data_IF_835493000630
#
_entry.id   IF_835493000630
#
_cell.length_a   1.000
_cell.length_b   1.000
_cell.length_c   1.000
_cell.angle_alpha   90.00
_cell.angle_beta   90.00
_cell.angle_gamma   90.00
#
_symmetry.space_group_name_H-M   'P 1'
#
loop_
_entity.id
_entity.type
_entity.pdbx_description
1 polymer ?
#
# COMPACT_ATOMS: atom_id res chain seq x y z
N UNK A 1 4.99 -22.64 23.31
CA UNK A 1 5.06 -21.11 22.96
C UNK A 1 6.67 -21.10 22.57
N UNK A 2 7.09 -20.69 21.63
CA UNK A 2 8.47 -20.35 21.44
C UNK A 2 8.75 -19.18 21.47
N UNK A 3 9.40 -18.68 22.53
CA UNK A 3 9.98 -17.16 22.69
C UNK A 3 9.80 -16.63 21.42
N UNK A 4 9.63 -15.96 21.17
CA UNK A 4 10.16 -14.74 19.51
C UNK A 4 11.24 -13.86 19.73
N UNK A 5 12.44 -14.01 18.98
CA UNK A 5 13.33 -13.51 19.44
C UNK A 5 13.00 -11.94 19.14
N UNK A 6 13.83 -10.96 19.85
CA UNK A 6 13.10 -10.09 19.87
C UNK A 6 13.43 -9.08 18.37
N UNK A 7 12.83 -8.39 18.12
CA UNK A 7 12.76 -7.35 16.20
C UNK A 7 14.46 -7.38 16.49
N UNK A 8 15.13 -6.56 17.33
CA UNK A 8 16.36 -5.83 17.64
C UNK A 8 17.27 -6.92 17.02
N UNK A 9 16.91 -8.02 17.52
CA UNK A 9 18.13 -8.92 17.21
C UNK A 9 18.19 -9.64 15.67
N UNK A 10 16.74 -10.47 15.32
CA UNK A 10 16.77 -10.46 14.10
C UNK A 10 17.23 -9.46 13.01
N UNK A 11 17.22 -7.83 13.42
CA UNK A 11 17.59 -7.47 12.17
C UNK A 11 19.04 -7.41 12.05
N UNK A 12 19.66 -7.32 13.38
CA UNK A 12 21.29 -7.37 13.75
C UNK A 12 22.01 -8.76 12.92
N UNK A 13 21.00 -10.02 13.07
CA UNK A 13 21.26 -11.16 12.81
C UNK A 13 21.32 -10.90 10.90
N UNK A 14 19.60 -10.97 10.73
CA UNK A 14 19.93 -10.11 9.30
C UNK A 14 21.25 -9.64 8.25
N UNK A 15 21.11 -8.35 9.24
CA UNK A 15 22.59 -7.19 8.74
C UNK A 15 24.03 -8.35 9.22
N UNK A 16 24.41 -8.89 10.01
CA UNK A 16 25.47 -9.76 10.11
C UNK A 16 25.38 -10.65 9.33
N UNK A 17 24.78 -11.45 9.32
CA UNK A 17 24.91 -13.02 8.11
C UNK A 17 24.80 -12.19 6.53
N UNK A 18 23.86 -11.03 5.80
CA UNK A 18 23.94 -10.56 4.82
C UNK A 18 25.41 -10.07 4.35
N UNK A 19 26.18 -9.43 6.14
CA UNK A 19 27.65 -9.02 5.76
C UNK A 19 28.69 -9.77 5.43
N UNK A 20 28.36 -11.39 6.37
CA UNK A 20 29.13 -12.25 6.28
C UNK A 20 28.73 -13.09 4.93
N UNK A 21 27.90 -13.22 4.18
CA UNK A 21 27.53 -14.08 2.77
C UNK A 21 26.68 -15.36 3.79
N UNK A 22 26.15 -15.51 4.95
CA UNK A 22 26.10 -16.67 5.68
C UNK A 22 24.69 -16.56 5.23
N UNK A 23 24.40 -17.41 3.96
CA UNK A 23 22.82 -17.35 3.49
C UNK A 23 21.55 -17.77 4.43
N UNK A 24 22.22 -18.95 5.26
CA UNK A 24 21.13 -19.81 6.08
C UNK A 24 21.33 -18.73 6.94
N UNK A 25 21.44 -18.41 7.91
CA UNK A 25 21.26 -17.05 8.54
C UNK A 25 20.34 -16.08 8.25
N UNK A 26 20.86 -15.69 6.91
CA UNK A 26 19.46 -14.10 6.19
C UNK A 26 18.43 -15.04 6.10
N UNK A 27 18.26 -16.52 5.40
CA UNK A 27 17.12 -16.90 5.35
C UNK A 27 16.14 -17.53 6.72
N UNK A 28 17.13 -17.85 7.98
CA UNK A 28 16.35 -18.04 9.23
C UNK A 28 16.04 -16.27 9.61
N UNK A 29 16.52 -15.16 9.71
CA UNK A 29 16.36 -14.15 10.34
C UNK A 29 15.22 -13.22 9.30
N UNK A 30 15.43 -13.71 7.92
CA UNK A 30 13.95 -13.18 7.00
C UNK A 30 12.76 -14.24 7.35
N UNK A 31 12.46 -15.09 7.73
CA UNK A 31 11.32 -16.34 8.18
C UNK A 31 10.88 -16.07 9.13
N UNK A 32 11.76 -15.45 10.81
CA UNK A 32 10.89 -15.18 11.52
C UNK A 32 10.67 -13.73 11.84
N UNK A 33 11.60 -13.03 10.75
CA UNK A 33 10.90 -11.38 10.90
C UNK A 33 9.67 -11.34 9.91
N UNK A 34 9.27 -12.34 9.26
CA UNK A 34 7.81 -12.28 8.04
C UNK A 34 6.74 -12.16 8.87
N UNK A 35 6.93 -12.39 9.65
CA UNK A 35 6.03 -12.74 10.98
C UNK A 35 5.92 -12.40 12.20
N UNK A 36 6.76 -11.08 12.73
CA UNK A 36 6.92 -10.59 13.41
C UNK A 36 5.66 -9.74 14.41
N UNK A 37 5.49 -9.70 14.51
CA UNK A 37 4.49 -8.25 15.41
C UNK A 37 4.18 -7.28 15.68
N UNK A 38 5.86 -6.89 16.27
CA UNK A 38 6.60 -5.45 15.72
C UNK A 38 6.94 -5.15 14.44
N UNK A 39 7.12 -6.10 13.80
CA UNK A 39 7.56 -5.16 12.27
C UNK A 39 6.40 -4.78 11.11
N UNK A 40 6.65 -3.62 11.71
CA UNK A 40 6.16 -2.16 11.14
C UNK A 40 5.86 -2.37 9.42
N UNK A 41 5.07 -1.12 9.11
CA UNK A 41 5.96 -1.37 7.40
C UNK A 41 7.08 -0.63 7.13
N UNK A 42 7.08 0.24 7.42
CA UNK A 42 8.40 1.08 6.92
C UNK A 42 9.41 0.63 7.50
N UNK A 43 9.19 -0.31 8.33
CA UNK A 43 10.84 -0.93 8.12
C UNK A 43 11.00 -2.19 7.80
N UNK A 44 9.34 -2.71 7.38
CA UNK A 44 9.71 -3.82 6.65
C UNK A 44 10.22 -3.92 4.81
N UNK A 45 9.19 -2.23 4.57
CA UNK A 45 10.03 -1.47 3.34
C UNK A 45 11.72 -1.22 3.15
N UNK A 46 12.00 -1.08 4.08
CA UNK A 46 13.43 -0.57 4.33
C UNK A 46 14.45 -1.73 4.46
N UNK A 47 13.88 -2.91 4.82
CA UNK A 47 14.63 -3.90 5.67
C UNK A 47 14.76 -5.00 3.98
N UNK A 48 13.14 -4.59 3.15
CA UNK A 48 12.91 -5.20 2.01
C UNK A 48 14.16 -4.72 0.33
N UNK A 49 13.60 -3.16 0.66
CA UNK A 49 14.51 -2.71 -0.35
C UNK A 49 16.54 -2.65 -0.06
N UNK A 50 16.77 -3.05 1.55
CA UNK A 50 18.49 -2.98 1.35
C UNK A 50 18.47 -4.51 0.82
N UNK A 51 18.16 -5.87 1.69
CA UNK A 51 18.01 -6.65 1.28
C UNK A 51 17.38 -7.97 0.00
N UNK A 52 17.07 -7.32 -0.87
CA UNK A 52 16.39 -7.38 -1.87
C UNK A 52 15.22 -8.33 -1.68
N UNK A 53 14.37 -8.06 -0.86
CA UNK A 53 13.11 -9.19 -0.42
C UNK A 53 11.99 -8.45 -1.01
N UNK A 54 11.97 -8.87 -2.81
CA UNK A 54 10.53 -8.20 -3.36
C UNK A 54 9.23 -8.38 -2.65
N UNK A 55 8.76 -9.38 -2.19
CA UNK A 55 7.67 -9.80 -1.33
C UNK A 55 7.27 -9.04 -0.44
N UNK A 56 7.79 -8.61 0.60
CA UNK A 56 8.21 -7.72 1.42
C UNK A 56 7.96 -5.97 1.07
N UNK A 57 8.75 -5.98 0.40
CA UNK A 57 8.71 -4.54 -0.46
C UNK A 57 7.17 -3.92 -0.93
N UNK A 58 6.48 -4.97 -1.52
CA UNK A 58 5.12 -5.06 -2.26
C UNK A 58 4.25 -4.93 -0.87
N UNK A 59 4.25 -5.92 -0.62
CA UNK A 59 3.36 -6.17 0.93
C UNK A 59 3.55 -4.95 1.99
N UNK A 60 4.71 -3.96 2.51
CA UNK A 60 5.00 -2.91 2.80
C UNK A 60 4.21 -1.71 2.53
N UNK A 61 4.57 -1.59 0.81
CA UNK A 61 4.30 -0.41 0.40
C UNK A 61 2.52 -0.49 0.49
N UNK A 62 1.73 -1.79 0.12
CA UNK A 62 0.11 -1.41 -0.06
C UNK A 62 -0.11 -1.25 1.44
N UNK A 63 0.59 -1.68 2.33
CA UNK A 63 0.03 -1.63 3.92
C UNK A 63 0.24 0.40 4.20
N UNK A 64 0.94 0.56 4.00
CA UNK A 64 1.66 1.96 4.10
C UNK A 64 0.08 2.62 3.32
N UNK A 65 0.29 2.69 1.73
CA UNK A 65 -0.73 3.18 1.14
C UNK A 65 -2.02 2.88 2.03
N UNK A 66 -2.53 1.80 2.92
CA UNK A 66 -3.73 1.86 3.53
C UNK A 66 -3.95 2.39 4.63
N UNK A 67 -3.25 3.24 5.31
CA UNK A 67 -2.65 4.14 6.37
C UNK A 67 -2.98 5.41 5.85
N UNK A 68 -3.49 6.41 6.76
CA UNK A 68 -3.54 8.01 6.43
C UNK A 68 -2.10 8.48 5.94
N UNK A 69 -1.41 8.85 5.14
CA UNK A 69 0.10 9.32 5.01
C UNK A 69 0.15 10.21 6.42
N UNK A 70 -0.75 10.76 6.98
CA UNK A 70 -0.69 11.40 7.97
C UNK A 70 -0.22 10.96 9.75
N UNK A 71 -0.56 9.99 9.33
CA UNK A 71 -0.61 8.58 10.65
C UNK A 71 1.21 8.40 10.53
N UNK A 72 1.83 8.49 9.42
CA UNK A 72 3.35 7.66 9.64
C UNK A 72 4.32 8.66 10.39
N UNK A 73 4.89 8.30 11.79
CA UNK A 73 5.70 9.03 12.72
C UNK A 73 7.20 9.75 11.55
N UNK A 74 7.79 10.55 12.40
CA UNK A 74 9.23 10.87 11.99
C UNK A 74 10.28 9.71 11.90
N UNK A 75 9.41 8.76 12.51
CA UNK A 75 10.70 7.44 12.42
C UNK A 75 10.20 6.25 11.06
N UNK A 76 8.87 6.17 10.91
CA UNK A 76 8.57 5.98 9.99
C UNK A 76 9.19 6.27 8.27
N UNK A 77 9.18 7.77 8.79
CA UNK A 77 9.33 8.59 7.28
C UNK A 77 11.01 8.74 7.17
N UNK A 78 11.51 8.45 8.64
CA UNK A 78 13.09 7.67 8.14
C UNK A 78 14.01 6.65 8.28
N UNK A 79 12.94 5.95 8.14
CA UNK A 79 13.33 4.03 7.84
C UNK A 79 12.78 4.36 6.08
N UNK A 80 11.89 4.35 5.68
CA UNK A 80 11.02 4.82 4.67
C UNK A 80 12.53 5.55 3.66
N UNK A 81 13.01 6.74 3.69
CA UNK A 81 13.78 7.60 3.14
C UNK A 81 12.82 8.36 2.49
N UNK A 82 13.16 9.30 1.94
CA UNK A 82 13.05 10.55 0.74
C UNK A 82 12.53 9.90 -0.57
N UNK A 83 13.25 8.81 -1.17
CA UNK A 83 12.46 8.30 -2.08
C UNK A 83 11.23 7.22 -2.06
N UNK A 84 11.35 6.56 -1.29
CA UNK A 84 9.69 5.82 -0.90
C UNK A 84 8.23 6.61 -0.45
N UNK A 85 8.86 7.50 0.60
CA UNK A 85 8.29 8.51 1.11
C UNK A 85 7.36 9.31 -0.20
N UNK A 86 8.73 10.30 -1.05
CA UNK A 86 7.69 11.22 -2.12
C UNK A 86 6.60 10.15 -3.16
N UNK A 87 7.06 8.89 -3.15
CA UNK A 87 6.04 7.76 -4.18
C UNK A 87 4.95 7.48 -3.39
N UNK A 88 4.73 7.64 -2.19
CA UNK A 88 4.12 7.27 -0.86
C UNK A 88 2.57 8.61 -1.17
N UNK A 89 3.35 9.49 -1.09
CA UNK A 89 2.93 10.91 -1.21
C UNK A 89 2.36 11.40 -2.38
N UNK A 90 2.75 10.75 -3.59
CA UNK A 90 2.89 10.72 -5.12
C UNK A 90 1.03 9.93 -5.11
N UNK A 91 1.39 9.25 -4.77
CA UNK A 91 0.36 8.15 -5.14
C UNK A 91 -1.13 8.55 -4.49
N UNK A 92 -0.57 8.72 -2.92
CA UNK A 92 -2.01 9.30 -2.06
C UNK A 92 -2.78 10.11 -3.04
N UNK A 93 -1.74 11.08 -3.09
CA UNK A 93 -2.24 12.50 -4.44
C UNK A 93 -3.27 11.86 -5.22
N UNK A 94 -2.21 11.50 -5.97
CA UNK A 94 -3.24 10.77 -7.35
C UNK A 94 -4.28 9.90 -7.08
N UNK A 95 -4.49 8.94 -5.62
CA UNK A 95 -5.68 8.01 -5.27
C UNK A 95 -6.76 9.60 -5.25
N UNK A 96 -6.58 10.42 -4.40
CA UNK A 96 -7.27 10.98 -3.75
C UNK A 96 -8.11 12.33 -5.03
N UNK A 97 -6.72 12.66 -6.07
CA UNK A 97 -7.79 12.99 -7.02
C UNK A 97 -8.39 12.18 -8.13
N UNK A 98 -8.33 11.37 -8.23
CA UNK A 98 -9.46 10.24 -8.83
C UNK A 98 -10.08 10.11 -8.11
N UNK A 99 -10.42 9.88 -6.81
CA UNK A 99 -12.00 9.57 -6.34
C UNK A 99 -12.23 10.75 -5.87
N UNK A 100 -11.94 12.02 -5.83
CA UNK A 100 -12.46 13.31 -6.21
C UNK A 100 -12.97 13.56 -7.58
N UNK A 101 -12.33 13.13 -8.65
CA UNK A 101 -12.92 13.09 -10.24
C UNK A 101 -14.18 12.03 -10.45
N UNK A 102 -13.71 10.97 -9.92
CA UNK A 102 -14.78 10.14 -9.89
C UNK A 102 -16.53 10.38 -8.52
N UNK A 103 -16.44 11.11 -7.76
CA UNK A 103 -17.33 12.21 -7.39
C UNK A 103 -17.78 13.39 -7.72
N UNK A 104 -17.28 13.90 -8.31
CA UNK A 104 -17.82 14.98 -9.42
C UNK A 104 -18.51 14.36 -10.95
N UNK A 105 -17.71 13.20 -10.88
CA UNK A 105 -17.96 12.74 -12.39
C UNK A 105 -18.27 11.47 -12.56
N UNK A 106 -19.30 10.79 -13.48
CA UNK A 106 -19.57 9.68 -13.90
C UNK A 106 -18.24 8.39 -14.73
N UNK A 107 -17.80 7.79 -13.74
CA UNK A 107 -16.70 7.08 -14.95
C UNK A 107 -17.30 6.80 -16.27
N UNK A 108 -16.97 6.57 -17.46
CA UNK A 108 -17.10 5.69 -18.55
C UNK A 108 -17.92 4.68 -18.08
N UNK A 109 -19.14 4.03 -18.49
CA UNK A 109 -19.93 2.98 -18.86
C UNK A 109 -19.21 1.76 -19.54
N UNK A 110 -18.78 0.71 -18.30
CA UNK A 110 -18.25 -0.29 -19.01
C UNK A 110 -19.39 -1.80 -19.63
N UNK A 111 -19.28 -2.00 -20.78
CA UNK A 111 -20.23 -2.79 -21.34
C UNK A 111 -19.56 -4.22 -21.55
N UNK A 112 -20.70 -4.96 -21.10
CA UNK A 112 -20.18 -6.59 -21.05
C UNK A 112 -21.23 -6.92 -22.06
N UNK A 113 -20.52 -8.66 -22.46
CA UNK A 113 -21.31 -9.05 -23.73
C UNK A 113 -22.78 -9.12 -23.82
N UNK A 114 -23.22 -8.93 -22.60
CA UNK A 114 -24.46 -8.77 -22.49
C UNK A 114 -25.63 -7.68 -22.51
N UNK A 115 -25.04 -6.70 -22.84
CA UNK A 115 -25.24 -5.68 -22.88
C UNK A 115 -26.37 -5.34 -24.11
N UNK A 116 -27.84 -5.27 -24.29
CA UNK A 116 -28.55 -5.49 -25.48
C UNK A 116 -28.45 -4.09 -25.94
N UNK A 117 -28.02 -2.59 -25.42
CA UNK A 117 -28.13 -1.23 -26.10
C UNK A 117 -26.86 -0.60 -24.95
N UNK A 118 -25.51 -0.09 -25.85
CA UNK A 118 -24.83 0.30 -24.84
C UNK A 118 -25.39 1.95 -25.02
N UNK A 119 -25.97 2.17 -25.87
CA UNK A 119 -26.72 3.56 -25.04
C UNK A 119 -27.88 4.05 -24.07
N UNK A 120 -28.28 2.88 -23.81
CA UNK A 120 -29.72 2.80 -22.63
C UNK A 120 -28.88 2.40 -21.48
N UNK A 121 -27.70 1.66 -21.33
CA UNK A 121 -26.60 1.58 -20.60
C UNK A 121 -26.08 1.94 -20.19
N UNK A 122 -25.42 3.44 -20.69
CA UNK A 122 -24.66 4.27 -20.40
C UNK A 122 -25.23 5.76 -20.06
N UNK A 123 -26.46 5.82 -20.33
CA UNK A 123 -27.57 7.23 -20.28
C UNK A 123 -28.19 6.79 -18.57
N UNK A 124 -28.12 5.12 -18.42
CA UNK A 124 -28.63 4.61 -17.24
C UNK A 124 -27.63 4.43 -16.42
N UNK A 125 -26.33 4.33 -16.29
CA UNK A 125 -24.96 4.41 -15.36
C UNK A 125 -24.94 6.27 -15.00
N UNK A 126 -24.92 6.80 -15.77
CA UNK A 126 -24.71 8.29 -15.42
C UNK A 126 -25.74 9.05 -14.34
N UNK A 127 -27.14 8.35 -15.02
CA UNK A 127 -28.34 8.58 -14.11
C UNK A 127 -28.23 8.59 -12.81
N UNK A 128 -27.94 7.33 -12.57
CA UNK A 128 -27.82 6.67 -11.10
C UNK A 128 -26.08 6.77 -10.35
N UNK A 129 -25.23 7.03 -11.16
CA UNK A 129 -24.12 7.45 -9.98
C UNK A 129 -24.51 8.34 -9.34
N UNK A 130 -25.07 10.00 -9.55
CA UNK A 130 -25.85 10.73 -9.09
C UNK A 130 -26.15 10.40 -7.60
N UNK A 131 -27.37 9.19 -7.69
CA UNK A 131 -28.40 8.92 -7.22
C UNK A 131 -27.71 8.01 -6.13
N UNK A 132 -26.42 6.96 -5.77
CA UNK A 132 -25.81 6.88 -5.05
C UNK A 132 -24.98 7.91 -3.79
N UNK A 133 -24.35 9.11 -4.37
CA UNK A 133 -23.55 10.09 -3.67
C UNK A 133 -24.23 10.50 -3.07
N UNK A 134 -25.65 10.93 -2.84
CA UNK A 134 -26.85 11.49 -1.97
C UNK A 134 -26.15 12.80 -1.50
N UNK A 135 -27.11 13.86 -2.01
CA UNK A 135 -27.08 14.78 -1.30
C UNK A 135 -26.25 16.18 -1.50
N UNK A 136 -25.03 15.99 -2.52
CA UNK A 136 -24.62 17.50 -2.98
C UNK A 136 -25.32 18.34 -4.50
N UNK A 137 -26.61 17.18 -5.01
CA UNK A 137 -26.89 17.88 -6.27
C UNK A 137 -28.32 18.74 -6.68
N UNK A 138 -27.89 19.88 -5.55
CA UNK A 138 -29.16 20.65 -5.82
C UNK A 138 -29.18 22.16 -5.34
N UNK A 139 -27.80 22.56 -6.40
CA UNK A 139 -27.34 23.74 -6.29
C UNK A 139 -26.03 23.97 -7.45
N UNK A 140 -26.93 23.85 -9.21
CA UNK A 140 -26.67 24.73 -9.90
C UNK A 140 -27.92 25.32 -9.96
#
# INVERSE_FOLDING_TARGET
MEDTPALGRLCALLKTCDFFGAESGTRYAIHHLEDHPELGPALRYELAEKYHIDRWAVRAFFELMSESILELSEADEKCLGWVAYRSLVRTHATVAQYRLGLALFPPDAVHCHFCYDNNYCGNSWAKNWVGISGGLGTLL
#
